data_IF_921273162360
#
_entry.id   IF_921273162360
#
_cell.length_a   1.000
_cell.length_b   1.000
_cell.length_c   1.000
_cell.angle_alpha   90.00
_cell.angle_beta   90.00
_cell.angle_gamma   90.00
#
_symmetry.space_group_name_H-M   'P 1'
#
loop_
_entity.id
_entity.type
_entity.pdbx_description
1 polymer ?
#
# COMPACT_ATOMS: atom_id res chain seq x y z
N UNK A 1 -10.53 -12.31 -18.89
CA UNK A 1 -9.80 -12.57 -18.21
C UNK A 1 -9.92 -10.94 -17.48
N UNK A 2 -10.76 -10.48 -17.56
CA UNK A 2 -11.05 -8.85 -17.28
C UNK A 2 -11.76 -8.19 -15.66
N UNK A 3 -11.87 -8.99 -14.70
CA UNK A 3 -12.50 -8.83 -13.64
C UNK A 3 -11.57 -8.13 -12.88
N UNK A 4 -9.67 -8.28 -12.74
CA UNK A 4 -9.53 -7.79 -11.61
C UNK A 4 -9.26 -6.41 -12.31
N UNK A 5 -8.71 -6.16 -13.48
CA UNK A 5 -8.67 -4.80 -14.21
C UNK A 5 -10.26 -3.82 -14.05
N UNK A 6 -11.31 -4.83 -13.59
CA UNK A 6 -12.28 -3.48 -12.91
C UNK A 6 -11.96 -2.96 -12.01
N UNK A 7 -11.30 -3.26 -10.97
CA UNK A 7 -11.07 -2.85 -9.30
C UNK A 7 -10.26 -1.46 -9.38
N UNK A 8 -11.31 -1.04 -9.02
CA UNK A 8 -10.77 0.74 -8.50
C UNK A 8 -10.56 0.75 -7.31
N UNK A 9 -11.45 0.61 -6.56
CA UNK A 9 -11.34 0.14 -4.87
C UNK A 9 -11.07 -0.97 -4.64
N UNK A 10 -9.95 -0.82 -3.22
CA UNK A 10 -9.67 -2.20 -2.43
C UNK A 10 -9.58 -1.50 -1.27
N UNK A 11 -10.12 -2.53 -0.32
CA UNK A 11 -10.24 -2.32 1.14
C UNK A 11 -9.64 -3.70 1.58
N UNK A 12 -8.16 -3.65 2.43
CA UNK A 12 -8.26 -4.60 3.06
C UNK A 12 -7.98 -4.20 4.65
N UNK A 13 -8.08 -3.08 5.02
CA UNK A 13 -8.32 -2.68 6.62
C UNK A 13 -8.40 -3.93 7.53
N UNK A 14 -7.58 -3.72 9.02
CA UNK A 14 -8.15 -4.42 9.83
C UNK A 14 -7.94 -6.04 9.89
N UNK A 15 -6.44 -6.51 8.95
CA UNK A 15 -6.04 -7.37 8.67
C UNK A 15 -4.50 -7.70 9.62
N UNK A 16 -3.70 -8.75 9.16
CA UNK A 16 -2.44 -8.98 9.36
C UNK A 16 -1.28 -8.41 8.06
N UNK A 17 -1.60 -8.12 7.54
CA UNK A 17 -1.05 -7.81 6.56
C UNK A 17 0.47 -6.65 6.55
N UNK A 18 1.72 -8.05 6.35
CA UNK A 18 2.95 -7.67 6.53
C UNK A 18 3.34 -6.80 4.77
N UNK A 19 2.93 -7.34 3.80
CA UNK A 19 3.62 -6.94 2.63
C UNK A 19 2.37 -6.82 1.74
N UNK A 20 2.46 -6.21 0.50
CA UNK A 20 1.44 -5.74 -0.24
C UNK A 20 2.03 -6.26 -1.63
N UNK A 21 1.72 -6.97 -2.69
CA UNK A 21 2.51 -7.48 -3.93
C UNK A 21 1.31 -7.04 -4.88
N UNK A 22 -0.03 -6.83 -5.15
CA UNK A 22 -1.53 -7.16 -5.50
C UNK A 22 -0.49 -5.82 -6.83
N UNK A 23 -0.96 -5.60 -7.96
CA UNK A 23 -0.79 -4.72 -8.98
C UNK A 23 -2.06 -5.18 -9.86
N UNK A 24 -3.19 -3.63 -9.45
CA UNK A 24 -4.15 -3.67 -9.86
C UNK A 24 -4.55 -2.31 -11.12
N UNK A 25 -4.50 -2.73 -12.51
CA UNK A 25 -4.04 -1.96 -13.59
C UNK A 25 -4.96 -0.23 -13.29
N UNK A 26 -5.92 -0.21 -12.78
CA UNK A 26 -7.14 0.35 -12.83
C UNK A 26 -7.28 1.18 -11.31
N UNK A 27 -6.63 0.79 -10.73
CA UNK A 27 -6.98 0.96 -8.81
C UNK A 27 -6.59 2.67 -8.60
N UNK A 28 -8.04 3.11 -8.00
CA UNK A 28 -7.72 4.39 -7.62
C UNK A 28 -8.10 4.29 -6.26
N UNK A 29 -8.22 3.27 -5.64
CA UNK A 29 -8.67 4.28 -3.68
C UNK A 29 -7.93 2.53 -2.84
N UNK A 30 -6.65 2.67 -2.71
CA UNK A 30 -6.59 1.64 -1.67
C UNK A 30 -6.27 1.58 -0.58
N UNK A 31 -6.85 1.15 0.65
CA UNK A 31 -6.98 0.74 1.67
C UNK A 31 -6.57 0.04 2.63
N UNK A 32 -5.08 0.29 3.11
CA UNK A 32 -4.03 -1.13 4.05
C UNK A 32 -3.87 -0.57 5.18
N UNK A 33 -5.24 0.58 6.16
CA UNK A 33 -5.34 0.72 7.73
C UNK A 33 -4.72 -0.21 8.42
N UNK A 34 -4.67 -0.34 9.66
CA UNK A 34 -4.52 -1.46 10.58
C UNK A 34 -4.07 -2.89 10.07
N UNK A 35 -2.84 -2.60 9.97
CA UNK A 35 -2.31 -3.80 9.39
C UNK A 35 -1.11 -3.41 10.03
N UNK A 36 0.22 -5.24 9.23
CA UNK A 36 1.33 -4.88 10.20
C UNK A 36 2.50 -4.59 9.10
N UNK A 37 2.00 -3.81 8.22
CA UNK A 37 3.06 -3.02 7.55
C UNK A 37 4.33 -2.49 7.92
N UNK A 38 5.61 -2.65 7.58
CA UNK A 38 6.80 -2.33 8.27
C UNK A 38 7.35 -0.96 7.45
N UNK A 39 6.90 -0.97 5.86
CA UNK A 39 7.09 -0.11 4.95
C UNK A 39 6.22 0.33 3.89
N UNK A 40 6.29 0.88 3.21
CA UNK A 40 5.21 1.10 2.10
C UNK A 40 5.66 0.12 1.21
N UNK A 41 4.62 -0.79 0.70
CA UNK A 41 5.34 -1.72 -0.33
C UNK A 41 5.71 -1.23 -1.20
N UNK A 42 6.51 -1.83 -1.98
CA UNK A 42 7.21 -1.39 -3.72
C UNK A 42 5.81 -1.32 -4.68
N UNK A 43 4.97 -2.41 -4.78
CA UNK A 43 3.77 -2.52 -5.80
C UNK A 43 3.17 -1.05 -5.49
N UNK A 44 2.95 -0.92 -4.54
CA UNK A 44 1.99 0.84 -4.23
C UNK A 44 2.79 1.78 -5.42
N UNK A 45 3.51 1.81 -5.85
CA UNK A 45 4.48 3.31 -7.24
C UNK A 45 3.92 2.05 -8.27
N UNK A 46 3.12 1.16 -8.31
CA UNK A 46 3.25 0.58 -9.90
C UNK A 46 2.08 0.89 -10.52
N UNK A 47 1.00 1.62 -9.54
CA UNK A 47 -0.48 1.74 -9.48
C UNK A 47 -0.73 3.21 -10.12
N UNK A 48 -0.68 3.32 -11.49
CA UNK A 48 -0.72 4.62 -12.27
C UNK A 48 -1.85 5.80 -11.91
N UNK A 49 -2.84 4.94 -11.59
CA UNK A 49 -3.97 5.79 -11.30
C UNK A 49 -4.59 5.66 -9.96
N UNK A 50 -3.51 5.29 -8.79
CA UNK A 50 -3.99 5.74 -7.08
C UNK A 50 -4.06 6.74 -6.88
N UNK A 51 -4.96 7.61 -6.67
CA UNK A 51 -5.98 8.39 -5.92
C UNK A 51 -5.53 9.01 -4.40
N UNK A 52 -5.95 7.84 -3.92
CA UNK A 52 -5.85 7.52 -2.56
C UNK A 52 -5.26 6.46 -1.77
N UNK A 53 -4.51 6.74 -0.57
CA UNK A 53 -3.79 5.35 -0.29
C UNK A 53 -3.99 5.60 1.17
N UNK A 54 -4.49 4.63 2.09
CA UNK A 54 -4.44 4.80 3.51
C UNK A 54 -3.81 3.75 4.21
N UNK A 55 -2.77 4.14 4.48
CA UNK A 55 -1.76 3.30 5.93
C UNK A 55 -1.72 3.63 7.16
N UNK A 56 -2.87 4.14 7.87
CA UNK A 56 -2.79 4.72 9.03
C UNK A 56 -2.76 3.15 9.96
N UNK A 57 -2.35 3.42 10.86
CA UNK A 57 -2.19 2.06 12.03
C UNK A 57 -1.27 1.52 11.56
N UNK A 58 -0.41 1.37 11.11
CA UNK A 58 0.47 0.49 10.71
C UNK A 58 1.57 0.14 11.51
N UNK A 59 2.60 -0.73 11.62
CA UNK A 59 4.09 -0.98 12.06
C UNK A 59 5.21 -0.38 11.75
N UNK A 60 4.74 0.76 10.89
CA UNK A 60 5.82 1.74 10.53
C UNK A 60 7.38 2.26 11.83
N UNK A 61 8.32 1.67 11.70
CA UNK A 61 9.19 2.17 12.55
C UNK A 61 9.87 3.06 11.73
N UNK A 62 9.86 4.99 12.10
CA UNK A 62 10.39 5.57 11.77
C UNK A 62 11.98 5.84 12.18
N UNK A 63 12.65 5.30 13.05
CA UNK A 63 14.01 5.03 13.39
C UNK A 63 14.75 4.98 12.40
N UNK A 64 14.47 4.75 11.21
CA UNK A 64 15.62 4.91 10.28
C UNK A 64 15.84 6.23 10.07
N UNK A 65 16.78 6.99 10.81
CA UNK A 65 17.13 8.18 10.62
C UNK A 65 18.60 7.87 10.65
N UNK A 66 19.69 7.47 9.82
CA UNK A 66 20.75 7.26 10.32
C UNK A 66 21.45 7.63 8.53
N UNK A 67 21.87 8.68 8.55
CA UNK A 67 22.88 10.14 7.48
C UNK A 67 23.36 8.89 6.33
N UNK A 68 23.09 10.30 5.43
CA UNK A 68 24.21 10.48 4.45
C UNK A 68 23.73 11.66 3.67
N UNK A 69 24.27 12.53 4.14
CA UNK A 69 23.99 14.08 3.43
C UNK A 69 25.67 14.44 3.85
N UNK A 70 26.35 13.55 2.42
CA UNK A 70 27.47 14.29 2.43
C UNK A 70 27.90 13.88 0.55
#
# INVERSE_FOLDING_TARGET
MDVISSITTLSLEKNSIKTFTGVFSNLEYLFLGENNLTSVPTAIYKHSYLKTLCVLFNSYNFLSTSANYL
#
